data_IF_033892109695
#
_entry.id   IF_033892109695
#
_cell.length_a   1.000
_cell.length_b   1.000
_cell.length_c   1.000
_cell.angle_alpha   90.00
_cell.angle_beta   90.00
_cell.angle_gamma   90.00
#
_symmetry.space_group_name_H-M   'P 1'
#
loop_
_entity.id
_entity.type
_entity.pdbx_description
1 polymer ?
#
# COMPACT_ATOMS: atom_id res chain seq x y z
N UNK A 1 3.76 -18.40 -9.29
CA UNK A 1 3.41 -17.67 -10.46
C UNK A 1 2.36 -17.54 -11.35
N UNK A 2 1.05 -16.76 -11.66
CA UNK A 2 0.18 -17.73 -12.62
C UNK A 2 0.46 -17.00 -13.74
N UNK A 3 1.29 -15.34 -14.34
CA UNK A 3 0.85 -14.94 -15.88
C UNK A 3 1.32 -15.77 -16.75
N UNK A 4 0.52 -16.07 -17.54
CA UNK A 4 1.05 -17.05 -19.08
C UNK A 4 0.35 -16.46 -20.27
N UNK A 5 1.52 -16.65 -21.31
CA UNK A 5 1.07 -16.26 -22.73
C UNK A 5 -0.45 -16.90 -23.17
N UNK A 6 -0.62 -16.46 -24.28
CA UNK A 6 -1.80 -17.39 -25.05
C UNK A 6 -1.40 -18.88 -25.37
N UNK A 7 -0.03 -18.61 -25.11
CA UNK A 7 0.29 -20.27 -25.49
C UNK A 7 0.53 -21.39 -24.13
N UNK A 8 0.31 -20.27 -22.65
CA UNK A 8 0.36 -21.06 -21.70
C UNK A 8 1.50 -21.21 -21.08
N UNK A 9 2.52 -20.57 -21.76
CA UNK A 9 4.15 -20.28 -21.15
C UNK A 9 3.81 -19.67 -19.89
N UNK A 10 4.53 -19.52 -18.78
CA UNK A 10 4.89 -18.87 -17.63
C UNK A 10 5.32 -18.04 -18.32
N UNK A 11 5.50 -16.44 -18.36
CA UNK A 11 6.39 -15.23 -18.49
C UNK A 11 7.62 -15.26 -17.47
N UNK A 12 7.35 -16.10 -16.10
CA UNK A 12 8.66 -15.80 -15.38
C UNK A 12 9.23 -16.69 -16.20
N UNK A 13 9.75 -17.84 -17.03
CA UNK A 13 10.36 -18.76 -17.53
C UNK A 13 10.71 -17.83 -18.77
N UNK A 14 9.66 -17.18 -19.35
CA UNK A 14 10.40 -16.53 -20.55
C UNK A 14 11.53 -15.75 -20.56
N UNK A 15 11.27 -14.55 -19.25
CA UNK A 15 11.90 -13.65 -18.70
C UNK A 15 13.46 -14.52 -18.52
N UNK A 16 13.30 -15.42 -17.80
CA UNK A 16 14.77 -16.40 -17.29
C UNK A 16 14.97 -16.82 -18.27
N UNK A 17 14.83 -17.52 -19.63
CA UNK A 17 15.51 -17.94 -21.12
C UNK A 17 16.17 -16.16 -21.35
N UNK A 18 15.70 -15.51 -21.32
CA UNK A 18 15.78 -13.98 -22.16
C UNK A 18 17.18 -13.64 -21.66
N UNK A 19 17.51 -13.43 -20.31
CA UNK A 19 17.91 -13.18 -19.15
C UNK A 19 19.17 -14.04 -19.18
N UNK A 20 19.29 -15.52 -19.39
CA UNK A 20 20.16 -16.14 -19.20
C UNK A 20 21.14 -16.52 -20.34
N UNK A 21 20.41 -16.43 -21.78
CA UNK A 21 21.02 -16.06 -23.00
C UNK A 21 21.66 -14.74 -23.54
N UNK A 22 21.69 -14.26 -22.40
CA UNK A 22 22.42 -12.84 -22.17
C UNK A 22 23.13 -12.61 -21.56
N UNK A 23 23.65 -13.85 -20.74
CA UNK A 23 24.78 -14.54 -19.51
C UNK A 23 24.64 -13.78 -18.40
N UNK A 24 23.34 -13.35 -17.96
CA UNK A 24 22.91 -13.39 -16.71
C UNK A 24 22.60 -14.36 -15.73
N UNK A 25 23.20 -14.74 -14.73
CA UNK A 25 22.24 -15.89 -13.74
C UNK A 25 20.70 -15.30 -13.23
N UNK A 26 20.29 -15.76 -13.43
CA UNK A 26 18.58 -15.39 -12.93
C UNK A 26 18.06 -16.31 -12.05
N UNK A 27 17.49 -15.42 -10.76
CA UNK A 27 17.22 -15.91 -9.34
C UNK A 27 15.78 -15.03 -9.59
N UNK A 28 14.43 -15.90 -8.75
CA UNK A 28 13.24 -14.95 -8.32
C UNK A 28 12.75 -15.52 -6.88
N UNK A 29 12.18 -15.20 -6.31
CA UNK A 29 11.46 -15.06 -5.27
C UNK A 29 10.04 -14.62 -5.18
N UNK A 30 9.04 -14.47 -4.19
CA UNK A 30 8.15 -13.93 -3.92
C UNK A 30 8.40 -14.11 -2.60
N UNK A 31 8.19 -12.77 -1.85
CA UNK A 31 8.69 -11.88 -1.07
C UNK A 31 7.46 -11.26 -0.32
N UNK A 32 7.42 -11.57 1.31
CA UNK A 32 5.81 -10.79 1.45
C UNK A 32 6.00 -9.21 2.48
N UNK A 33 5.63 -8.04 2.36
CA UNK A 33 6.21 -6.96 3.37
C UNK A 33 5.94 -7.25 4.54
N UNK A 34 4.95 -8.16 5.47
CA UNK A 34 5.30 -8.28 6.52
C UNK A 34 6.59 -8.37 7.42
N UNK A 35 7.23 -9.35 6.51
CA UNK A 35 8.63 -9.65 6.87
C UNK A 35 9.80 -8.92 6.97
N UNK A 36 10.02 -7.62 6.30
CA UNK A 36 10.69 -6.54 6.36
C UNK A 36 9.65 -5.63 6.92
N UNK A 37 8.85 -5.42 8.35
CA UNK A 37 8.56 -4.27 9.24
C UNK A 37 7.27 -3.66 8.57
N UNK A 38 6.58 -3.71 7.52
CA UNK A 38 5.86 -3.42 6.97
C UNK A 38 4.41 -3.56 7.06
N UNK A 39 3.40 -2.62 7.81
CA UNK A 39 2.32 -3.30 8.25
C UNK A 39 0.99 -3.25 7.03
N UNK A 40 1.71 -3.88 6.16
CA UNK A 40 0.95 -4.54 5.12
C UNK A 40 1.44 -5.61 4.62
N UNK A 41 0.05 -6.51 4.46
CA UNK A 41 -0.04 -7.53 4.16
C UNK A 41 -0.12 -7.73 2.55
N UNK A 42 1.71 -8.15 1.86
CA UNK A 42 1.18 -7.63 0.27
C UNK A 42 2.48 -9.18 -0.04
N UNK A 43 2.30 -9.66 -1.30
CA UNK A 43 3.32 -10.67 -1.68
C UNK A 43 3.81 -9.61 -2.93
N UNK A 44 4.91 -9.90 -3.59
CA UNK A 44 5.52 -9.09 -4.71
C UNK A 44 6.35 -10.17 -5.45
N UNK A 45 6.64 -10.94 -6.44
CA UNK A 45 7.30 -11.73 -7.03
C UNK A 45 8.43 -10.61 -7.90
N UNK A 46 10.18 -11.02 -6.85
CA UNK A 46 10.94 -10.44 -7.52
C UNK A 46 11.83 -11.10 -8.53
N UNK A 47 12.13 -10.68 -9.25
CA UNK A 47 13.59 -11.40 -10.57
C UNK A 47 14.59 -10.66 -10.13
N UNK A 48 15.62 -10.76 -9.53
CA UNK A 48 17.46 -10.36 -9.96
C UNK A 48 17.94 -11.08 -11.22
N UNK A 49 18.35 -10.26 -11.68
CA UNK A 49 19.75 -10.73 -12.74
C UNK A 49 21.05 -10.19 -12.38
N UNK A 50 21.77 -11.30 -12.72
CA UNK A 50 23.02 -10.91 -12.31
C UNK A 50 24.41 -11.44 -12.64
N UNK A 51 25.02 -10.23 -13.46
CA UNK A 51 26.47 -11.22 -14.03
C UNK A 51 27.22 -11.82 -13.44
N UNK A 52 27.25 -11.76 -12.03
CA UNK A 52 28.10 -12.40 -11.07
C UNK A 52 27.04 -13.59 -10.00
N UNK A 53 27.45 -14.84 -9.85
CA UNK A 53 26.59 -15.80 -9.37
C UNK A 53 26.57 -15.23 -7.93
N UNK A 54 25.13 -15.34 -7.37
CA UNK A 54 24.81 -14.81 -5.98
C UNK A 54 24.57 -16.07 -5.55
N UNK A 55 25.01 -15.91 -3.81
CA UNK A 55 24.86 -17.27 -3.06
C UNK A 55 23.36 -16.93 -2.17
N UNK A 56 23.31 -15.87 -2.15
CA UNK A 56 21.88 -15.60 -1.27
C UNK A 56 21.10 -14.40 -2.31
N UNK A 57 21.04 -14.43 -2.69
CA UNK A 57 19.82 -13.27 -3.69
C UNK A 57 18.78 -12.59 -3.46
N UNK A 58 17.92 -13.33 -2.21
CA UNK A 58 17.58 -12.62 -2.02
C UNK A 58 17.65 -12.40 -0.31
N UNK A 59 16.75 -11.12 0.51
CA UNK A 59 17.15 -11.05 2.12
C UNK A 59 16.78 -12.32 2.98
N UNK A 60 16.70 -12.81 3.79
CA UNK A 60 15.76 -13.24 4.99
C UNK A 60 15.17 -12.42 5.78
N UNK A 61 14.11 -12.39 6.06
CA UNK A 61 12.97 -12.28 6.85
C UNK A 61 14.04 -11.76 8.37
N UNK A 62 13.21 -10.02 8.59
CA UNK A 62 13.49 -9.50 9.86
C UNK A 62 12.96 -9.35 10.18
N UNK A 63 11.28 -9.63 10.29
CA UNK A 63 10.22 -9.38 10.81
C UNK A 63 9.39 -10.83 10.40
N UNK A 64 8.43 -10.58 11.56
CA UNK A 64 6.78 -11.37 11.53
C UNK A 64 5.70 -11.09 12.41
N UNK A 65 5.04 -11.60 12.05
CA UNK A 65 3.31 -10.26 12.60
C UNK A 65 3.72 -10.84 14.18
N UNK A 66 4.01 -11.64 14.90
CA UNK A 66 3.95 -12.17 16.01
C UNK A 66 5.38 -11.59 16.51
N UNK A 67 6.41 -11.07 16.05
CA UNK A 67 7.71 -11.02 16.65
C UNK A 67 8.18 -12.66 17.26
N UNK A 68 7.90 -13.82 16.72
CA UNK A 68 8.56 -15.26 17.19
C UNK A 68 9.95 -15.34 16.57
N UNK A 69 10.48 -15.99 17.26
CA UNK A 69 11.65 -17.02 16.41
C UNK A 69 12.89 -16.21 15.91
N UNK A 70 13.19 -15.74 16.97
CA UNK A 70 13.72 -14.38 16.88
C UNK A 70 14.26 -12.96 16.33
N UNK A 71 12.59 -13.16 15.61
CA UNK A 71 12.06 -12.11 14.75
C UNK A 71 11.60 -10.40 15.45
N UNK A 72 11.76 -9.64 14.63
CA UNK A 72 11.09 -8.75 15.37
C UNK A 72 9.13 -8.43 15.20
N UNK A 73 8.84 -7.61 15.46
CA UNK A 73 7.39 -7.66 15.49
C UNK A 73 6.86 -6.98 14.55
N UNK A 74 6.28 -7.45 13.38
CA UNK A 74 5.68 -6.32 12.39
C UNK A 74 4.75 -5.77 12.84
N UNK A 75 5.07 -4.13 12.40
CA UNK A 75 4.14 -2.91 13.20
C UNK A 75 2.55 -3.13 12.55
N UNK A 76 1.50 -2.88 13.76
CA UNK A 76 0.10 -3.08 13.19
C UNK A 76 -0.07 -1.88 12.11
N UNK A 77 -1.41 -2.04 11.77
CA UNK A 77 -1.95 -0.37 10.81
C UNK A 77 -2.00 0.69 11.96
N UNK A 78 -2.27 0.30 13.49
CA UNK A 78 -2.41 1.34 14.49
C UNK A 78 -1.32 1.82 14.64
N UNK A 79 -0.01 1.42 14.94
CA UNK A 79 1.10 1.74 14.71
C UNK A 79 1.80 2.43 14.18
N UNK A 80 1.28 2.25 12.67
CA UNK A 80 1.32 2.94 11.61
C UNK A 80 0.38 4.65 11.40
N UNK A 81 -0.10 4.67 12.39
CA UNK A 81 -1.13 6.06 11.49
C UNK A 81 -2.06 6.29 12.98
N UNK A 82 -1.50 6.11 14.31
CA UNK A 82 -2.55 6.67 15.21
C UNK A 82 -1.95 7.77 16.03
N UNK A 83 -0.65 8.64 15.75
CA UNK A 83 -0.36 9.66 15.89
C UNK A 83 -0.21 10.62 14.79
N UNK A 84 -1.23 10.36 13.80
CA UNK A 84 -1.81 11.54 12.65
C UNK A 84 -3.03 12.54 13.53
N UNK A 85 -2.93 13.92 13.09
CA UNK A 85 -4.17 14.24 13.03
C UNK A 85 -5.69 13.68 12.94
N UNK A 86 -6.13 13.27 13.81
CA UNK A 86 -7.74 12.82 13.75
C UNK A 86 -8.62 13.29 13.00
N UNK A 87 -8.37 14.00 11.49
CA UNK A 87 -9.29 14.17 10.74
C UNK A 87 -10.52 13.76 10.10
N UNK A 88 -11.78 14.36 10.33
CA UNK A 88 -12.54 13.63 9.76
C UNK A 88 -13.33 13.93 8.15
N UNK A 89 -14.66 13.26 7.70
CA UNK A 89 -14.40 12.88 6.22
C UNK A 89 -14.76 14.65 6.02
N UNK A 90 -14.13 15.32 4.70
CA UNK A 90 -13.88 16.84 4.39
C UNK A 90 -13.18 17.59 5.31
N UNK A 91 -12.23 16.94 5.88
CA UNK A 91 -11.22 17.39 6.66
C UNK A 91 -9.56 17.07 6.41
N UNK A 92 -8.80 18.43 6.83
CA UNK A 92 -7.01 18.28 6.86
C UNK A 92 -6.90 18.99 5.23
N UNK A 93 -6.03 18.75 5.24
CA UNK A 93 -5.26 19.45 4.18
C UNK A 93 -3.62 18.95 3.05
N UNK A 94 -3.63 19.28 2.29
CA UNK A 94 -2.11 18.59 1.61
C UNK A 94 -1.06 19.11 2.56
N UNK A 95 -0.90 20.44 3.46
CA UNK A 95 -0.13 20.38 4.45
C UNK A 95 -0.19 21.01 6.26
N UNK A 96 0.01 20.03 6.64
CA UNK A 96 -0.51 20.35 8.41
C UNK A 96 0.66 20.08 9.11
N UNK A 97 0.67 20.14 10.93
CA UNK A 97 1.27 20.12 11.74
C UNK A 97 0.85 18.91 12.71
N UNK A 98 1.58 17.81 12.95
CA UNK A 98 1.66 17.20 14.21
C UNK A 98 0.91 17.66 15.06
N UNK A 99 -0.22 16.95 15.66
CA UNK A 99 -0.99 17.20 16.61
C UNK A 99 -0.19 16.79 18.15
N UNK A 100 0.40 15.41 17.50
CA UNK A 100 0.94 14.46 18.78
C UNK A 100 2.83 14.02 18.46
N UNK A 101 3.17 13.83 19.18
CA UNK A 101 4.37 12.55 19.55
C UNK A 101 3.86 11.70 18.60
N UNK A 102 5.45 10.98 18.39
CA UNK A 102 5.65 9.61 17.85
C UNK A 102 5.27 8.63 18.96
N UNK A 103 4.59 7.58 19.09
CA UNK A 103 4.39 6.63 20.24
C UNK A 103 5.09 5.76 19.70
N UNK A 104 5.58 5.05 18.79
CA UNK A 104 6.09 4.15 18.12
C UNK A 104 6.89 3.95 16.95
N UNK A 105 8.36 3.71 17.69
CA UNK A 105 9.43 3.22 16.84
C UNK A 105 9.24 3.21 15.10
N UNK A 106 8.04 2.66 14.80
CA UNK A 106 7.84 2.87 12.99
C UNK A 106 7.30 3.99 13.21
N UNK A 107 6.77 4.89 13.71
CA UNK A 107 6.69 6.64 13.41
C UNK A 107 7.53 7.65 13.74
N UNK A 108 8.34 7.01 15.09
CA UNK A 108 9.63 7.85 15.13
C UNK A 108 10.90 7.82 13.40
N UNK A 109 11.08 6.71 12.77
CA UNK A 109 11.14 6.05 12.29
C UNK A 109 11.13 6.68 10.24
N UNK A 110 9.31 6.59 10.27
CA UNK A 110 9.05 7.59 9.07
C UNK A 110 8.68 9.02 9.23
N UNK A 111 8.68 9.74 10.45
CA UNK A 111 8.90 10.82 10.81
C UNK A 111 10.08 11.89 10.75
N UNK A 112 11.31 10.90 10.89
CA UNK A 112 12.84 11.31 10.66
C UNK A 112 12.73 12.32 9.07
N UNK A 113 13.36 13.59 9.95
CA UNK A 113 13.26 14.57 8.99
C UNK A 113 12.32 15.40 8.63
N UNK A 114 11.08 15.30 8.94
CA UNK A 114 10.07 15.53 8.54
C UNK A 114 9.08 16.14 9.66
N UNK A 115 9.05 17.75 9.73
CA UNK A 115 8.43 17.97 10.76
C UNK A 115 6.50 18.46 10.40
N UNK A 116 6.33 18.29 9.49
CA UNK A 116 5.23 18.13 8.94
C UNK A 116 4.39 17.26 7.64
N UNK A 117 3.27 17.23 7.92
CA UNK A 117 2.56 15.90 7.73
C UNK A 117 2.27 16.89 6.10
N UNK A 118 2.42 15.80 5.14
CA UNK A 118 1.87 15.81 3.69
C UNK A 118 0.60 15.15 3.68
N UNK A 119 -0.36 15.39 2.55
CA UNK A 119 -1.12 14.84 1.80
C UNK A 119 -2.07 14.05 2.79
N UNK A 120 -2.22 14.62 3.92
CA UNK A 120 -3.19 14.29 4.56
C UNK A 120 -4.59 14.93 4.66
N UNK A 121 -5.59 14.49 3.41
CA UNK A 121 -6.56 15.26 3.25
C UNK A 121 -7.76 13.75 3.16
N UNK A 122 -8.47 14.53 4.22
CA UNK A 122 -9.63 12.87 4.23
C UNK A 122 -10.74 13.52 2.71
N UNK A 123 -11.48 12.75 2.25
CA UNK A 123 -12.16 12.62 1.40
C UNK A 123 -13.54 13.38 1.60
N UNK A 124 -13.99 14.16 0.44
CA UNK A 124 -15.60 14.66 0.60
C UNK A 124 -16.78 13.22 0.80
N UNK A 125 -17.27 12.59 1.42
CA UNK A 125 -17.50 11.93 1.53
C UNK A 125 -18.99 12.50 1.93
N UNK A 126 -19.88 11.75 1.42
CA UNK A 126 -21.73 12.15 1.27
C UNK A 126 -21.94 11.35 2.88
N UNK A 127 -23.22 12.41 3.48
CA UNK A 127 -23.79 12.13 4.62
C UNK A 127 -24.30 10.79 4.61
N UNK A 128 -24.78 9.95 3.57
CA UNK A 128 -25.25 8.77 3.79
C UNK A 128 -23.63 7.53 3.30
N UNK A 129 -22.78 8.32 3.00
CA UNK A 129 -21.81 7.25 3.16
C UNK A 129 -20.87 7.41 4.90
N UNK A 130 -20.85 8.54 5.26
CA UNK A 130 -20.63 8.82 6.82
C UNK A 130 -21.36 7.65 7.61
N UNK A 131 -22.64 7.73 7.60
CA UNK A 131 -23.88 6.86 7.73
C UNK A 131 -23.56 5.46 7.70
N UNK A 132 -23.07 4.97 6.52
CA UNK A 132 -22.81 3.89 6.23
C UNK A 132 -21.67 3.52 6.60
N UNK A 133 -20.69 3.92 7.24
CA UNK A 133 -19.05 4.29 7.70
C UNK A 133 -19.65 3.55 9.13
N UNK A 134 -20.56 4.49 9.71
CA UNK A 134 -20.59 4.77 11.38
C UNK A 134 -21.71 3.26 11.76
N UNK A 135 -22.55 2.49 11.12
CA UNK A 135 -23.08 1.34 11.07
C UNK A 135 -21.97 0.04 11.02
N UNK A 136 -20.75 0.46 11.10
CA UNK A 136 -19.33 -0.98 10.31
C UNK A 136 -18.75 -0.79 11.93
N UNK A 137 -18.40 -2.47 12.18
CA UNK A 137 -17.69 -2.15 13.13
C UNK A 137 -15.96 -2.97 12.29
N UNK A 138 -15.28 -3.12 13.50
CA UNK A 138 -13.96 -4.01 12.58
C UNK A 138 -14.01 -5.10 11.63
N UNK A 139 -13.79 -4.68 10.27
CA UNK A 139 -13.75 -6.18 9.56
C UNK A 139 -15.07 -6.16 8.68
N UNK A 140 -16.01 -5.35 9.02
CA UNK A 140 -17.46 -5.22 8.06
C UNK A 140 -16.78 -4.28 6.92
N UNK A 141 -18.25 -5.07 5.94
CA UNK A 141 -17.87 -4.27 4.78
C UNK A 141 -19.50 -3.66 4.55
N UNK A 142 -19.26 -3.20 2.90
CA UNK A 142 -21.03 -2.83 2.51
C UNK A 142 -22.07 -3.51 2.50
N UNK A 143 -21.37 -5.22 2.68
CA UNK A 143 -22.21 -6.20 2.29
C UNK A 143 -23.24 -6.31 4.15
N UNK A 144 -22.42 -5.91 4.91
CA UNK A 144 -22.85 -5.78 6.46
C UNK A 144 -23.31 -4.56 6.92
N UNK A 145 -24.06 -3.82 6.24
CA UNK A 145 -24.56 -2.35 6.53
C UNK A 145 -26.35 -2.31 6.65
N UNK A 146 -27.02 -2.26 7.32
CA UNK A 146 -28.52 -1.56 7.05
C UNK A 146 -28.74 -1.58 5.42
N UNK A 147 -29.93 -2.23 5.16
CA UNK A 147 -30.51 -2.61 4.00
C UNK A 147 -30.43 -0.77 3.16
N UNK A 148 -30.52 0.05 3.62
CA UNK A 148 -31.20 1.04 3.51
C UNK A 148 -29.58 1.58 3.09
N UNK A 149 -28.75 1.51 3.50
CA UNK A 149 -27.51 2.17 2.80
C UNK A 149 -26.71 1.24 2.36
N UNK A 150 -27.33 -0.26 1.50
CA UNK A 150 -26.25 -0.99 0.46
C UNK A 150 -25.98 -0.19 -0.64
N UNK A 151 -24.96 -0.49 -1.41
CA UNK A 151 -24.72 0.53 -2.68
C UNK A 151 -26.23 -0.48 -3.63
N UNK A 152 -26.48 0.95 -4.50
CA UNK A 152 -27.41 0.82 -5.27
C UNK A 152 -26.61 0.22 -7.06
N UNK A 153 -27.43 -0.34 -7.74
CA UNK A 153 -26.79 -0.38 -8.86
C UNK A 153 -26.97 1.11 -9.78
N UNK A 154 -26.08 0.94 -10.56
CA UNK A 154 -25.07 2.02 -11.45
C UNK A 154 -26.37 3.00 -12.68
N UNK A 155 -26.87 4.17 -12.25
CA UNK A 155 -27.66 4.96 -12.79
C UNK A 155 -29.21 4.27 -12.37
N UNK A 156 -29.39 3.81 -11.14
CA UNK A 156 -30.45 2.75 -10.74
C UNK A 156 -30.85 3.58 -8.92
N UNK A 157 -31.99 2.99 -8.59
CA UNK A 157 -32.39 3.23 -7.08
C UNK A 157 -32.25 1.64 -6.81
N UNK A 158 -32.46 0.66 -7.13
CA UNK A 158 -32.24 -0.84 -6.85
C UNK A 158 -30.90 -1.14 -6.00
N UNK A 159 -30.89 -1.95 -5.21
CA UNK A 159 -29.85 -1.94 -4.58
C UNK A 159 -29.23 -3.16 -5.65
N UNK A 160 -27.72 -2.99 -5.34
CA UNK A 160 -26.56 -3.85 -6.29
C UNK A 160 -26.50 -5.12 -5.53
N UNK A 161 -26.92 -6.11 -6.52
CA UNK A 161 -27.03 -7.76 -5.79
C UNK A 161 -25.04 -8.11 -5.85
N UNK A 162 -24.55 -7.46 -6.83
CA UNK A 162 -22.86 -7.68 -6.40
C UNK A 162 -22.26 -7.55 -5.42
N UNK A 163 -21.69 -8.50 -4.71
CA UNK A 163 -21.09 -7.87 -3.40
C UNK A 163 -19.52 -8.29 -3.54
N UNK A 164 -19.10 -6.77 -3.67
CA UNK A 164 -17.64 -6.36 -3.32
C UNK A 164 -16.82 -6.59 -1.67
N UNK A 165 -16.44 -7.30 -0.96
CA UNK A 165 -16.19 -7.69 0.01
C UNK A 165 -14.96 -6.98 0.55
N UNK A 166 -14.10 -6.25 -0.67
CA UNK A 166 -13.20 -5.68 0.07
C UNK A 166 -13.01 -4.07 -0.02
N UNK A 167 -14.60 -3.48 -0.41
CA UNK A 167 -14.62 -1.87 -0.97
C UNK A 167 -15.36 -1.50 0.61
N UNK A 168 -15.26 -0.51 1.01
CA UNK A 168 -14.99 0.28 2.20
C UNK A 168 -14.70 -0.71 3.11
N UNK A 169 -14.33 -1.83 4.00
CA UNK A 169 -13.93 -2.55 4.75
C UNK A 169 -13.27 -1.33 5.73
N UNK A 170 -13.81 -2.01 6.41
CA UNK A 170 -13.47 -1.07 8.33
C UNK A 170 -12.43 -1.62 8.30
N UNK A 171 -11.39 -1.13 8.68
CA UNK A 171 -9.62 -2.05 9.07
C UNK A 171 -9.96 -2.28 10.50
N UNK A 172 -8.88 -3.43 10.98
CA UNK A 172 -8.75 -4.07 11.99
C UNK A 172 -7.69 -3.06 13.04
N UNK A 173 -7.43 -2.21 13.98
CA UNK A 173 -6.45 -1.30 14.27
C UNK A 173 -5.66 -2.56 14.88
N UNK A 174 -5.77 -3.63 15.52
CA UNK A 174 -4.22 -4.10 15.77
C UNK A 174 -3.93 -5.52 15.01
N UNK A 175 -3.73 -5.65 13.50
CA UNK A 175 -3.74 -6.20 12.45
C UNK A 175 -3.09 -5.34 11.48
N UNK A 176 -1.83 -6.25 10.46
CA UNK A 176 -1.32 -5.23 9.27
C UNK A 176 -2.77 -5.29 8.35
N UNK A 177 -2.48 -4.01 7.71
CA UNK A 177 -3.58 -3.62 7.00
C UNK A 177 -3.06 -4.94 5.32
N UNK A 178 -4.75 -4.87 4.92
CA UNK A 178 -4.83 -5.41 3.69
C UNK A 178 -3.64 -4.71 2.49
N UNK A 179 -3.98 -4.85 1.52
CA UNK A 179 -2.81 -4.26 0.36
C UNK A 179 -3.42 -3.49 -0.67
N UNK A 180 -2.55 -2.33 0.08
CA UNK A 180 -2.45 -0.76 -0.42
C UNK A 180 -2.40 -0.68 -1.72
N UNK A 181 -3.52 -1.44 -2.62
CA UNK A 181 -3.98 -1.27 -4.47
C UNK A 181 -3.63 0.39 -5.10
N UNK A 182 -3.83 0.47 -6.05
CA UNK A 182 -3.83 1.71 -6.97
C UNK A 182 -4.97 2.20 -6.51
N UNK A 183 -5.95 1.89 -6.44
CA UNK A 183 -7.75 1.95 -5.79
C UNK A 183 -8.00 2.67 -4.74
N UNK A 184 -6.69 2.04 -3.82
CA UNK A 184 -6.89 1.97 -2.37
C UNK A 184 -8.30 2.71 -1.84
N UNK A 185 -8.40 4.14 -2.06
CA UNK A 185 -9.28 5.48 -1.50
C UNK A 185 -10.80 4.84 -1.56
N UNK A 186 -11.00 3.61 -1.54
CA UNK A 186 -12.52 3.45 -1.98
C UNK A 186 -12.61 1.65 -1.42
N UNK A 187 -11.15 1.17 -0.76
CA UNK A 187 -11.32 -0.10 0.02
C UNK A 187 -11.67 -0.17 0.98
N UNK A 188 -10.92 1.07 1.76
CA UNK A 188 -10.67 0.60 3.08
C UNK A 188 -11.24 1.70 3.79
N UNK A 189 -11.95 1.71 5.03
CA UNK A 189 -12.50 2.35 6.00
C UNK A 189 -11.64 2.30 6.94
N UNK A 190 -11.13 3.85 7.85
CA UNK A 190 -10.36 3.97 9.07
C UNK A 190 -10.75 3.65 10.47
N UNK A 191 -10.05 2.64 10.97
CA UNK A 191 -10.51 1.72 12.21
C UNK A 191 -11.64 2.01 13.16
N UNK A 192 -11.36 3.66 13.29
CA UNK A 192 -12.52 4.32 14.05
C UNK A 192 -13.08 5.66 13.85
N UNK A 193 -12.99 5.76 12.58
CA UNK A 193 -13.53 7.51 11.56
C UNK A 193 -14.14 6.81 11.16
N UNK A 194 -15.11 7.61 10.80
CA UNK A 194 -16.33 7.68 9.68
C UNK A 194 -15.58 8.36 8.26
N UNK A 195 -14.57 7.90 7.62
CA UNK A 195 -13.79 8.04 5.91
C UNK A 195 -13.18 7.02 5.69
N UNK A 196 -12.53 7.08 4.88
CA UNK A 196 -11.53 6.03 3.99
C UNK A 196 -10.41 6.90 4.10
N UNK A 197 -9.22 6.02 4.03
CA UNK A 197 -8.14 6.69 4.99
C UNK A 197 -7.67 7.34 3.32
N UNK A 198 -6.89 8.59 4.09
CA UNK A 198 -6.28 9.53 3.51
C UNK A 198 -4.73 9.02 2.17
N UNK A 199 -4.48 9.46 1.82
CA UNK A 199 -2.84 9.30 0.88
C UNK A 199 -2.32 9.40 1.67
N UNK A 200 -1.73 10.03 2.95
CA UNK A 200 -0.36 9.45 4.22
C UNK A 200 -0.74 8.40 4.75
N UNK A 201 -1.79 8.05 5.13
CA UNK A 201 -1.97 6.93 5.71
C UNK A 201 -1.85 5.67 4.95
N UNK A 202 -2.05 5.32 3.88
CA UNK A 202 -1.46 5.06 3.23
C UNK A 202 0.08 4.69 2.70
N UNK A 203 0.31 6.13 2.05
CA UNK A 203 1.65 6.21 2.17
C UNK A 203 2.30 5.27 3.12
N UNK A 204 2.05 5.74 4.70
CA UNK A 204 2.50 5.29 5.72
C UNK A 204 2.81 3.72 5.69
N UNK A 205 1.46 2.72 5.26
CA UNK A 205 1.21 1.68 5.21
C UNK A 205 1.73 0.84 4.22
N UNK A 206 2.53 1.56 3.61
CA UNK A 206 3.49 1.49 2.37
C UNK A 206 4.72 1.10 2.78
N UNK A 207 5.24 2.02 4.08
CA UNK A 207 6.49 2.48 4.29
C UNK A 207 6.76 3.54 3.61
N UNK A 208 6.40 4.71 3.66
CA UNK A 208 6.67 5.97 2.89
C UNK A 208 7.22 6.51 3.97
N UNK A 209 8.25 7.74 4.06
CA UNK A 209 8.68 8.36 5.26
C UNK A 209 7.79 9.53 4.91
N UNK A 210 7.48 10.03 5.63
CA UNK A 210 6.77 11.31 6.13
C UNK A 210 7.07 12.39 5.58
N UNK A 211 8.33 12.74 5.39
CA UNK A 211 8.95 14.03 4.29
C UNK A 211 8.81 13.59 2.58
N UNK A 212 8.24 12.49 2.40
CA UNK A 212 8.36 12.33 0.62
C UNK A 212 7.00 12.57 0.54
N UNK A 213 6.85 13.54 -0.77
CA UNK A 213 5.69 13.94 -0.61
C UNK A 213 4.69 14.03 -2.02
N UNK A 214 3.64 13.65 -2.14
CA UNK A 214 2.70 12.97 -3.27
C UNK A 214 2.32 13.72 -4.01
N UNK A 215 2.81 14.10 -5.44
CA UNK A 215 2.17 15.29 -6.29
C UNK A 215 1.33 14.81 -7.01
N UNK A 216 0.34 15.57 -7.61
CA UNK A 216 -0.55 15.85 -8.48
C UNK A 216 -1.89 15.95 -7.46
N UNK A 217 -3.08 15.43 -7.94
CA UNK A 217 -4.77 15.27 -7.26
C UNK A 217 -4.87 13.99 -6.66
N UNK A 218 -5.11 14.38 -5.47
CA UNK A 218 -5.39 12.94 -4.86
C UNK A 218 -6.03 11.45 -5.81
N UNK A 219 -7.16 12.33 -5.98
CA UNK A 219 -8.00 10.59 -7.07
C UNK A 219 -7.57 10.61 -7.87
N UNK A 220 -8.14 10.12 -9.08
CA UNK A 220 -8.57 9.83 -10.72
C UNK A 220 -9.08 10.53 -10.73
N UNK A 221 -8.29 11.48 -11.90
CA UNK A 221 -9.65 12.79 -12.73
C UNK A 221 -9.97 12.10 -14.12
N UNK A 222 -10.93 12.45 -14.28
CA UNK A 222 -11.84 11.55 -15.59
C UNK A 222 -11.12 11.87 -16.61
N UNK A 223 -11.05 10.68 -17.24
CA UNK A 223 -10.27 10.19 -18.11
C UNK A 223 -10.45 11.41 -19.69
N UNK A 224 -11.90 11.41 -19.34
CA UNK A 224 -12.40 12.05 -20.41
C UNK A 224 -12.22 13.63 -20.63
N UNK A 225 -12.10 14.67 -19.18
CA UNK A 225 -12.03 14.99 -18.82
C UNK A 225 -10.06 15.92 -19.10
N UNK A 226 -9.19 15.04 -18.68
CA UNK A 226 -7.47 14.69 -19.33
C UNK A 226 -7.91 14.97 -21.14
N UNK A 227 -8.11 14.13 -21.20
CA UNK A 227 -8.50 14.28 -22.75
C UNK A 227 -9.04 15.61 -23.44
N UNK A 228 -9.93 15.97 -22.94
CA UNK A 228 -10.73 17.16 -23.54
C UNK A 228 -10.13 18.23 -23.13
N UNK A 229 -8.43 18.34 -21.52
CA UNK A 229 -8.10 19.57 -21.84
C UNK A 229 -6.42 19.10 -21.91
N UNK A 230 -6.20 18.06 -22.95
CA UNK A 230 -5.08 17.61 -23.70
C UNK A 230 -4.05 17.34 -22.67
N UNK A 231 -4.44 16.66 -21.14
CA UNK A 231 -3.61 16.35 -20.25
C UNK A 231 -3.26 14.80 -20.41
N UNK A 232 -3.05 14.24 -21.14
CA UNK A 232 -3.20 12.89 -21.02
C UNK A 232 -2.28 11.69 -20.36
N UNK A 233 -0.74 12.35 -20.09
CA UNK A 233 -0.10 11.92 -19.17
C UNK A 233 -0.20 12.26 -18.08
N UNK A 234 -1.44 12.77 -17.22
CA UNK A 234 -1.59 13.03 -16.22
C UNK A 234 -2.63 11.41 -15.73
N UNK A 235 -2.99 10.98 -17.10
CA UNK A 235 -3.87 9.69 -16.39
C UNK A 235 -2.80 8.77 -15.56
N UNK A 236 -3.52 8.15 -14.01
CA UNK A 236 -2.79 7.09 -13.48
C UNK A 236 -1.78 8.19 -12.27
N UNK A 237 -1.81 9.31 -12.51
CA UNK A 237 -0.73 10.00 -11.93
C UNK A 237 -1.61 10.79 -10.48
N UNK A 238 -2.37 10.33 -9.73
CA UNK A 238 -3.08 10.78 -8.80
C UNK A 238 -2.64 10.08 -7.51
N UNK A 239 -2.54 10.93 -6.49
CA UNK A 239 -1.64 10.06 -5.32
C UNK A 239 -1.91 8.88 -5.13
N UNK A 240 -3.06 8.40 -5.06
CA UNK A 240 -3.58 7.06 -4.64
C UNK A 240 -2.71 6.07 -5.55
N UNK A 241 -2.90 6.25 -6.95
CA UNK A 241 -2.11 5.58 -7.62
C UNK A 241 -0.84 5.48 -7.44
N UNK A 242 -0.07 6.70 -7.29
CA UNK A 242 1.64 6.42 -6.94
C UNK A 242 1.89 5.72 -5.69
N UNK A 243 0.90 5.92 -4.63
CA UNK A 243 1.59 4.78 -3.39
C UNK A 243 1.19 3.44 -3.60
N UNK A 244 0.04 3.11 -3.92
CA UNK A 244 -0.84 1.76 -4.20
C UNK A 244 0.26 1.02 -5.66
N UNK A 245 0.86 1.31 -6.31
CA UNK A 245 1.67 0.85 -7.55
C UNK A 245 3.30 0.56 -6.95
N UNK A 246 3.23 1.19 -6.18
CA UNK A 246 5.02 1.21 -5.38
C UNK A 246 4.93 0.41 -4.80
N UNK A 247 6.17 -0.23 -4.85
CA UNK A 247 6.81 -0.92 -3.73
C UNK A 247 7.44 -0.70 -2.37
N UNK A 248 6.90 -1.37 -0.75
CA UNK A 248 6.93 -0.69 -0.02
C UNK A 248 8.89 -0.06 -0.21
N UNK A 249 9.26 1.09 0.59
CA UNK A 249 10.60 1.68 1.01
C UNK A 249 11.63 0.74 2.03
N UNK A 250 10.52 0.16 3.15
CA UNK A 250 11.59 -0.86 3.68
C UNK A 250 12.10 -2.06 3.08
N UNK A 251 10.79 -2.57 1.98
CA UNK A 251 11.35 -3.86 1.70
C UNK A 251 12.02 -3.77 0.55
N UNK A 252 12.11 -2.65 0.40
CA UNK A 252 13.18 -2.79 -0.90
C UNK A 252 14.36 -2.04 -0.57
N UNK A 253 14.63 -1.51 0.46
CA UNK A 253 15.90 -1.32 1.47
C UNK A 253 16.25 -2.51 1.29
N UNK A 254 15.67 -3.66 2.20
CA UNK A 254 16.12 -5.02 2.48
C UNK A 254 16.82 -5.23 1.33
N UNK A 255 15.84 -5.74 0.92
CA UNK A 255 16.71 -6.37 -1.02
C UNK A 255 18.01 -5.25 -1.33
N UNK A 256 17.79 -4.32 -1.33
CA UNK A 256 18.57 -3.58 -1.91
C UNK A 256 20.08 -3.86 -1.31
N UNK A 257 20.21 -3.44 0.20
CA UNK A 257 21.28 -3.77 0.98
C UNK A 257 21.60 -5.48 0.87
N UNK A 258 20.81 -6.11 0.92
CA UNK A 258 21.06 -7.97 0.19
C UNK A 258 21.85 -7.68 -0.67
N UNK A 259 21.61 -6.90 -1.83
CA UNK A 259 22.08 -7.45 -2.94
C UNK A 259 23.59 -6.69 -2.90
N UNK A 260 24.13 -5.72 -2.19
CA UNK A 260 24.90 -4.85 -2.21
C UNK A 260 25.99 -5.93 -1.39
N UNK A 261 25.20 -6.45 -0.34
CA UNK A 261 26.25 -7.21 0.04
C UNK A 261 26.88 -8.26 -0.76
N UNK A 262 26.07 -9.06 -1.31
CA UNK A 262 26.45 -10.18 -2.14
C UNK A 262 27.54 -10.10 -3.28
N UNK A 263 26.85 -8.42 -3.83
CA UNK A 263 27.95 -8.25 -4.89
C UNK A 263 29.03 -7.63 -4.43
N UNK A 264 29.51 -6.98 -3.52
CA UNK A 264 30.76 -5.87 -3.04
C UNK A 264 31.44 -6.40 -2.02
N UNK A 265 30.47 -7.35 -1.10
CA UNK A 265 31.46 -7.67 -0.24
C UNK A 265 31.19 -9.57 0.69
N UNK A 266 30.74 -10.87 -0.45
CA UNK A 266 30.75 -11.61 -0.33
C UNK A 266 32.28 -12.48 -0.65
N UNK A 267 33.46 -11.14 -1.46
CA UNK A 267 34.37 -11.66 -2.50
C UNK A 267 35.65 -11.46 -1.11
N UNK A 268 35.23 -11.59 -0.03
CA UNK A 268 36.00 -11.34 1.33
C UNK A 268 36.49 -12.05 2.46
N UNK A 269 35.59 -14.00 2.38
CA UNK A 269 35.81 -14.88 2.97
C UNK A 269 36.19 -16.10 1.78
#
# INVERSE_FOLDING_TARGET
IKAKTKDGIFVVDIIKEELSSLGYHVYHNILESTDFGVPQIRKRLFIIASRKELKNPFPKPTHNITGSDGLKKTPTLWDAISDLPQINAREGSEEMDYDKQALTDYQKQLRENSHKISNHKAMNHSKRLVERFSSMTWGQSTSDVPEHLKPYKRNSKEISEKVYDQNNRRMHPNKPCHTIAASFYANFVHPYLNRNFTAREGARIQSFPDWYVFKGKPTVVSHKLLQREGREDEKYLCQYNQIGNAVPPLMAKEIALNIFNEVFYNDKK
#
